data_IF_187365635253
#
_entry.id   IF_187365635253
#
_cell.length_a   1.000
_cell.length_b   1.000
_cell.length_c   1.000
_cell.angle_alpha   90.00
_cell.angle_beta   90.00
_cell.angle_gamma   90.00
#
_symmetry.space_group_name_H-M   'P 1'
#
loop_
_entity.id
_entity.type
_entity.pdbx_description
1 polymer ?
#
# COMPACT_ATOMS: atom_id res chain seq x y z
N UNK A 1 -7.73 1.55 -25.21
CA UNK A 1 -7.54 2.32 -23.95
C UNK A 1 -7.74 0.89 -22.99
N UNK A 2 -6.61 0.23 -21.98
CA UNK A 2 -6.73 -0.83 -20.99
C UNK A 2 -7.61 -0.16 -19.98
N UNK A 3 -8.54 -1.01 -19.54
CA UNK A 3 -9.32 -1.26 -18.32
C UNK A 3 -8.25 -0.09 -16.77
N UNK A 4 -7.11 -0.34 -17.19
CA UNK A 4 -6.13 0.33 -16.02
C UNK A 4 -6.10 2.26 -16.32
N UNK A 5 -5.53 2.48 -17.50
CA UNK A 5 -6.17 3.53 -18.34
C UNK A 5 -6.95 4.33 -17.77
N UNK A 6 -8.63 3.90 -17.81
CA UNK A 6 -9.49 4.47 -17.40
C UNK A 6 -9.71 4.97 -15.72
N UNK A 7 -9.07 3.96 -15.13
CA UNK A 7 -8.92 4.04 -13.89
C UNK A 7 -8.16 5.38 -12.96
N UNK A 8 -6.54 5.43 -14.03
CA UNK A 8 -5.94 5.66 -13.34
C UNK A 8 -6.08 7.95 -13.94
N UNK A 9 -7.47 7.98 -14.61
CA UNK A 9 -7.94 8.80 -15.31
C UNK A 9 -9.05 9.34 -14.28
N UNK A 10 -9.87 8.41 -14.15
CA UNK A 10 -11.29 8.55 -13.38
C UNK A 10 -11.46 9.09 -12.07
N UNK A 11 -10.34 9.00 -11.17
CA UNK A 11 -10.20 9.06 -10.00
C UNK A 11 -9.24 10.18 -9.39
N UNK A 12 -9.36 10.79 -9.31
CA UNK A 12 -8.65 12.14 -8.74
C UNK A 12 -7.98 11.84 -7.59
N UNK A 13 -6.86 12.18 -7.13
CA UNK A 13 -6.10 11.91 -5.69
C UNK A 13 -7.29 12.70 -4.87
N UNK A 14 -7.32 12.30 -3.99
CA UNK A 14 -8.12 13.30 -3.08
C UNK A 14 -7.21 14.12 -2.42
N UNK A 15 -7.16 15.32 -2.24
CA UNK A 15 -6.38 16.48 -1.58
C UNK A 15 -5.94 15.96 -0.25
N UNK A 16 -4.88 15.57 0.42
CA UNK A 16 -5.01 15.83 1.69
C UNK A 16 -5.98 16.27 2.36
N UNK A 17 -6.35 15.87 3.44
CA UNK A 17 -7.50 16.69 4.50
C UNK A 17 -6.27 18.12 4.92
N UNK A 18 -7.00 19.33 5.20
CA UNK A 18 -6.47 20.80 6.07
C UNK A 18 -6.15 20.31 7.29
N UNK A 19 -4.98 19.32 7.19
CA UNK A 19 -4.04 19.50 8.62
C UNK A 19 -3.91 20.93 9.12
N UNK A 20 -4.04 21.32 9.94
CA UNK A 20 -3.32 22.74 10.70
C UNK A 20 -1.69 22.73 10.30
N UNK A 21 -1.37 23.27 9.15
CA UNK A 21 0.04 22.99 9.00
C UNK A 21 0.40 24.12 7.73
N UNK A 22 -0.62 24.25 7.04
CA UNK A 22 -0.09 25.54 6.47
C UNK A 22 0.69 25.44 4.89
N UNK A 23 0.98 26.15 4.22
CA UNK A 23 2.31 26.22 2.89
C UNK A 23 2.82 24.69 2.88
N UNK A 24 3.52 24.48 4.04
CA UNK A 24 4.22 23.24 3.85
C UNK A 24 3.82 22.20 3.77
N UNK A 25 2.52 22.32 4.56
CA UNK A 25 1.88 20.49 4.59
C UNK A 25 1.06 20.72 2.89
N UNK A 26 0.54 21.51 2.81
CA UNK A 26 0.06 21.63 1.18
C UNK A 26 1.24 21.23 -0.21
N UNK A 27 2.70 21.58 -0.02
CA UNK A 27 3.22 20.96 -0.95
C UNK A 27 3.94 19.31 -0.40
N UNK A 28 3.87 19.11 0.64
CA UNK A 28 4.53 17.88 0.82
C UNK A 28 3.51 16.76 0.51
N UNK A 29 2.00 16.89 0.81
CA UNK A 29 1.14 16.13 0.02
C UNK A 29 0.96 15.99 -1.47
N UNK A 30 1.53 17.21 -2.05
CA UNK A 30 1.16 16.87 -3.37
C UNK A 30 2.49 16.09 -4.04
N UNK A 31 3.91 16.19 -3.15
CA UNK A 31 5.14 14.95 -3.22
C UNK A 31 4.41 14.36 -3.13
N UNK A 32 4.08 13.75 -1.95
CA UNK A 32 3.60 12.33 -1.77
C UNK A 32 2.38 11.57 -2.60
N UNK A 33 1.06 12.71 -3.06
CA UNK A 33 0.46 12.16 -4.19
C UNK A 33 1.10 11.70 -5.41
N UNK A 34 2.01 12.49 -5.86
CA UNK A 34 2.60 12.03 -6.90
C UNK A 34 3.41 11.16 -7.30
N UNK A 35 4.20 11.05 -6.08
CA UNK A 35 4.87 9.39 -5.43
C UNK A 35 4.05 8.12 -5.93
N UNK A 36 3.00 8.14 -5.14
CA UNK A 36 1.92 6.86 -5.28
C UNK A 36 1.58 6.95 -6.02
N UNK A 37 0.69 7.93 -6.97
CA UNK A 37 0.50 7.77 -8.47
C UNK A 37 1.58 6.81 -9.42
N UNK A 38 2.97 7.07 -9.43
CA UNK A 38 3.72 6.37 -9.97
C UNK A 38 3.80 5.48 -9.54
N UNK A 39 3.85 5.13 -8.14
CA UNK A 39 4.13 3.43 -7.42
C UNK A 39 2.81 2.40 -8.16
N UNK A 40 2.06 3.08 -8.03
CA UNK A 40 0.49 2.43 -8.72
C UNK A 40 0.98 2.16 -10.54
N UNK A 41 1.47 3.10 -10.87
CA UNK A 41 1.66 3.04 -12.49
C UNK A 41 3.13 2.04 -12.55
N UNK A 42 3.89 2.13 -12.01
CA UNK A 42 5.11 0.91 -11.63
C UNK A 42 4.50 -0.26 -11.38
N UNK A 43 3.56 -0.77 -10.35
CA UNK A 43 2.88 -1.67 -10.03
C UNK A 43 2.00 -2.25 -11.09
N UNK A 44 1.09 -1.64 -11.42
CA UNK A 44 0.65 -1.94 -12.77
C UNK A 44 1.16 -2.29 -14.15
N UNK A 45 2.70 -1.33 -15.21
CA UNK A 45 3.16 -2.08 -15.53
C UNK A 45 4.10 -3.06 -15.36
N UNK A 46 4.70 -3.46 -13.90
CA UNK A 46 5.56 -4.71 -13.79
C UNK A 46 4.62 -6.11 -13.70
N UNK A 47 3.42 -5.84 -12.86
CA UNK A 47 2.50 -7.00 -12.72
C UNK A 47 1.72 -7.47 -13.30
N UNK A 48 1.09 -6.44 -14.13
CA UNK A 48 -0.07 -6.59 -15.10
C UNK A 48 -1.34 -7.51 -14.54
N UNK A 49 -2.10 -6.83 -13.54
CA UNK A 49 -2.85 -7.91 -12.71
C UNK A 49 -3.71 -7.94 -13.94
N UNK A 50 -4.68 -9.14 -13.82
CA UNK A 50 -5.79 -9.46 -14.27
C UNK A 50 -6.93 -9.67 -13.43
N UNK A 51 -8.11 -9.09 -13.91
CA UNK A 51 -9.04 -9.25 -13.23
C UNK A 51 -9.61 -10.00 -12.46
N UNK A 52 -9.42 -11.36 -12.45
CA UNK A 52 -9.54 -12.67 -11.87
C UNK A 52 -8.11 -12.89 -10.53
N UNK A 53 -7.41 -11.98 -11.09
CA UNK A 53 -6.60 -12.15 -9.54
C UNK A 53 -6.45 -11.95 -8.70
N UNK A 54 -6.31 -12.87 -7.40
CA UNK A 54 -6.62 -12.72 -5.88
C UNK A 54 -5.16 -11.44 -5.66
N UNK A 55 -5.50 -10.76 -5.16
CA UNK A 55 -4.53 -9.93 -4.32
C UNK A 55 -4.23 -9.72 -3.06
N UNK A 56 -3.07 -9.10 -2.45
CA UNK A 56 -2.61 -9.33 -0.49
C UNK A 56 -2.31 -8.28 -0.76
N UNK A 57 -2.84 -7.22 -0.15
CA UNK A 57 -2.20 -6.04 0.39
C UNK A 57 -1.48 -6.37 1.70
N UNK A 58 -0.19 -6.22 2.52
CA UNK A 58 0.07 -6.06 3.55
C UNK A 58 0.34 -4.62 4.56
N UNK A 59 -0.29 -4.52 5.22
CA UNK A 59 0.00 -3.49 5.78
C UNK A 59 -0.64 -1.96 5.67
N UNK A 60 -1.86 -2.31 5.64
CA UNK A 60 -3.05 -1.28 5.51
C UNK A 60 -3.36 -0.29 6.81
N UNK A 61 -3.82 1.25 6.57
CA UNK A 61 -4.12 1.79 7.93
C UNK A 61 -5.23 2.71 8.11
N UNK A 62 -5.80 2.78 9.43
CA UNK A 62 -6.90 2.72 9.45
C UNK A 62 -7.09 4.28 9.34
N UNK A 63 -7.21 4.82 8.03
CA UNK A 63 -7.17 6.24 8.13
C UNK A 63 -8.66 6.57 6.85
N UNK A 64 -9.23 7.44 7.20
CA UNK A 64 -10.30 8.31 6.41
C UNK A 64 -9.99 8.30 5.01
N UNK A 65 -8.47 8.98 5.30
CA UNK A 65 -8.00 9.53 4.00
C UNK A 65 -7.68 8.42 3.12
N UNK A 66 -8.11 7.87 2.05
CA UNK A 66 -8.17 7.24 0.97
C UNK A 66 -6.82 7.33 0.15
N UNK A 67 -6.06 8.42 0.08
CA UNK A 67 -4.73 8.08 -0.34
C UNK A 67 -3.64 7.59 0.62
N UNK A 68 -4.05 7.28 2.15
CA UNK A 68 -2.79 6.07 2.71
C UNK A 68 -2.92 4.72 2.40
N UNK A 69 -4.52 4.54 2.01
CA UNK A 69 -4.48 2.89 0.63
C UNK A 69 -4.51 2.88 -0.25
N UNK A 70 -3.43 3.32 -0.95
CA UNK A 70 -3.66 3.62 -2.65
C UNK A 70 -3.83 2.55 -3.51
N UNK A 71 -3.74 1.05 -2.83
CA UNK A 71 -3.92 0.09 -3.59
C UNK A 71 -5.75 -0.19 -3.88
N UNK A 72 -6.30 0.06 -2.79
CA UNK A 72 -7.71 -0.04 -2.34
C UNK A 72 -8.34 1.23 -3.06
N UNK A 73 -7.95 2.28 -3.12
CA UNK A 73 -8.63 3.71 -3.65
C UNK A 73 -8.47 3.47 -5.39
N UNK A 74 -7.26 2.86 -6.14
CA UNK A 74 -6.94 2.89 -7.59
C UNK A 74 -7.37 1.38 -7.86
N UNK A 75 -6.87 0.88 -7.17
CA UNK A 75 -7.25 -0.48 -8.21
C UNK A 75 -8.45 -0.70 -8.52
N UNK A 76 -8.90 -1.65 -9.68
CA UNK A 76 -9.87 -1.60 -10.61
C UNK A 76 -10.83 -2.81 -9.94
N UNK A 77 -10.07 -3.82 -9.20
CA UNK A 77 -11.10 -4.25 -8.65
C UNK A 77 -10.68 -5.10 -7.22
N UNK A 78 -11.48 -4.01 -6.39
CA UNK A 78 -11.32 -3.95 -5.29
C UNK A 78 -11.84 -5.21 -4.65
N UNK A 79 -12.66 -5.75 -4.82
CA UNK A 79 -13.61 -7.30 -4.24
C UNK A 79 -12.41 -8.41 -4.35
N UNK A 80 -11.20 -8.26 -4.93
CA UNK A 80 -10.09 -9.06 -5.38
C UNK A 80 -8.92 -9.01 -4.34
N UNK A 81 -9.35 -7.69 -3.41
CA UNK A 81 -7.98 -7.71 -2.96
C UNK A 81 -8.47 -8.30 -1.05
N UNK A 82 -7.40 -8.47 -0.84
CA UNK A 82 -7.40 -8.70 0.94
C UNK A 82 -6.34 -8.19 1.32
N UNK A 83 -7.21 -7.26 2.42
CA UNK A 83 -5.79 -6.57 3.75
C UNK A 83 -5.51 -7.29 4.42
N UNK A 84 -4.21 -6.87 4.92
CA UNK A 84 -3.78 -7.13 6.28
C UNK A 84 -3.49 -6.64 7.45
N UNK A 85 -3.99 -6.33 8.18
CA UNK A 85 -3.48 -5.62 9.37
C UNK A 85 -3.23 -6.34 10.76
N UNK A 86 -2.61 -5.20 11.67
CA UNK A 86 -2.00 -5.97 12.81
C UNK A 86 -3.12 -5.95 14.08
N UNK A 87 -4.37 -5.35 13.57
CA UNK A 87 -5.16 -5.15 14.88
C UNK A 87 -6.58 -4.77 13.63
N UNK A 88 -7.59 -4.54 14.53
CA UNK A 88 -8.80 -4.09 13.83
C UNK A 88 -9.19 -2.89 13.04
N UNK A 89 -9.25 -2.41 12.06
CA UNK A 89 -9.30 -1.14 10.86
C UNK A 89 -10.73 -0.80 10.93
N UNK A 90 -11.62 -0.14 11.72
CA UNK A 90 -13.32 0.06 11.60
C UNK A 90 -13.57 1.02 10.42
N UNK A 91 -12.52 2.00 10.34
CA UNK A 91 -12.39 3.01 9.31
C UNK A 91 -11.96 2.50 8.13
N UNK A 92 -11.31 1.62 7.71
CA UNK A 92 -10.89 1.26 7.02
C UNK A 92 -11.99 0.26 6.07
N UNK A 93 -12.66 -0.55 7.10
CA UNK A 93 -13.97 -1.40 6.52
C UNK A 93 -14.40 -0.16 6.00
N UNK A 94 -14.99 0.79 6.72
CA UNK A 94 -16.19 1.53 6.18
C UNK A 94 -15.77 2.22 4.98
N UNK A 95 -14.40 2.80 4.24
CA UNK A 95 -14.22 3.41 3.45
C UNK A 95 -14.01 2.75 2.12
N UNK A 96 -13.59 0.93 2.71
CA UNK A 96 -13.38 0.02 1.31
C UNK A 96 -14.44 -1.22 1.55
N UNK A 97 -15.76 -0.94 1.74
CA UNK A 97 -16.32 -2.06 2.05
C UNK A 97 -16.24 -3.46 1.19
N UNK A 98 -16.01 -3.50 -0.07
CA UNK A 98 -15.36 -4.24 -0.88
C UNK A 98 -14.29 -4.99 -0.46
N UNK A 99 -13.03 -4.71 -0.06
CA UNK A 99 -12.01 -5.24 0.49
C UNK A 99 -12.30 -6.07 1.65
N UNK A 100 -11.85 -7.51 1.57
CA UNK A 100 -11.61 -8.09 2.64
C UNK A 100 -10.49 -7.96 3.77
N UNK A 101 -10.76 -7.12 4.92
CA UNK A 101 -9.61 -7.33 5.73
C UNK A 101 -9.59 -8.96 6.59
N UNK A 102 -8.03 -8.77 7.19
CA UNK A 102 -8.23 -9.91 7.96
C UNK A 102 -6.83 -9.50 9.30
N UNK A 103 -6.95 -9.41 9.82
CA UNK A 103 -6.02 -9.30 11.06
C UNK A 103 -5.14 -10.53 11.52
N UNK A 104 -3.82 -10.09 10.87
CA UNK A 104 -3.10 -10.63 11.03
C UNK A 104 -1.01 -10.48 11.51
N UNK A 105 -0.64 -11.11 11.34
CA UNK A 105 1.19 -10.57 11.55
C UNK A 105 1.34 -10.79 10.06
N UNK A 106 1.60 -9.87 9.15
CA UNK A 106 2.38 -10.14 8.19
C UNK A 106 3.96 -11.19 8.12
N UNK A 107 4.62 -11.49 9.07
CA UNK A 107 5.48 -12.15 9.53
C UNK A 107 4.90 -13.76 9.74
N UNK A 108 3.92 -14.07 9.96
CA UNK A 108 2.57 -15.60 10.01
C UNK A 108 1.67 -15.55 9.39
N UNK A 109 1.58 -14.86 7.86
CA UNK A 109 0.22 -15.10 7.26
C UNK A 109 -0.66 -16.10 7.16
N UNK A 110 -1.99 -15.89 7.73
CA UNK A 110 -2.77 -17.60 8.04
C UNK A 110 -3.49 -18.15 6.44
N UNK A 111 -2.57 -17.73 5.49
CA UNK A 111 -2.96 -18.69 3.87
C UNK A 111 -1.70 -19.96 4.13
N UNK A 112 -2.45 -20.71 2.76
CA UNK A 112 -1.37 -21.66 2.32
C UNK A 112 -0.53 -20.86 1.19
N UNK A 113 0.17 -21.17 1.25
CA UNK A 113 1.51 -20.87 0.39
C UNK A 113 0.81 -21.04 -1.47
N UNK A 114 1.27 -20.08 -2.16
CA UNK A 114 0.44 -18.97 -3.62
C UNK A 114 -1.05 -19.17 -3.32
N UNK A 115 -1.83 -18.88 -2.45
CA UNK A 115 -2.98 -18.44 -2.18
C UNK A 115 -3.60 -17.15 -2.83
N UNK A 116 -2.08 -16.58 -3.09
CA UNK A 116 -2.46 -15.60 -4.03
C UNK A 116 -1.91 -14.77 -5.45
N UNK A 117 -2.23 -14.58 -5.98
CA UNK A 117 -1.81 -14.55 -7.52
C UNK A 117 -0.39 -12.98 -7.11
N UNK A 118 -1.02 -12.38 -6.56
CA UNK A 118 -0.55 -11.12 -6.57
C UNK A 118 -0.10 -10.35 -4.70
N UNK A 119 0.86 -10.10 -4.24
CA UNK A 119 1.12 -9.96 -2.78
C UNK A 119 2.08 -8.19 -3.47
N UNK A 120 1.06 -7.23 -2.09
CA UNK A 120 1.87 -6.17 -2.04
C UNK A 120 1.99 -5.58 -0.89
N UNK A 121 3.49 -4.77 -0.71
CA UNK A 121 3.60 -3.65 0.36
C UNK A 121 4.02 -2.80 0.15
N UNK A 122 3.28 -2.25 0.99
CA UNK A 122 3.89 -0.49 0.70
C UNK A 122 4.50 0.36 2.00
N UNK A 123 5.41 0.44 2.30
CA UNK A 123 6.17 1.46 3.27
C UNK A 123 5.80 0.77 4.43
N UNK A 124 5.86 -0.44 4.55
CA UNK A 124 5.71 -1.36 5.79
C UNK A 124 6.95 -2.27 6.25
N UNK A 125 8.12 -2.58 5.67
CA UNK A 125 9.01 -3.18 5.71
C UNK A 125 10.39 -2.95 6.49
N UNK A 126 9.77 -1.14 6.76
CA UNK A 126 10.58 -0.79 7.52
C UNK A 126 10.59 -0.07 9.24
N UNK A 127 9.16 -0.54 8.88
CA UNK A 127 8.64 -0.13 10.28
C UNK A 127 8.42 -2.00 10.91
N UNK A 128 9.11 -2.84 9.78
CA UNK A 128 8.74 -4.17 10.29
C UNK A 128 9.86 -4.70 11.54
N UNK A 129 10.75 -4.28 12.76
CA UNK A 129 11.49 -4.42 13.48
C UNK A 129 13.06 -4.55 12.95
N UNK A 130 13.24 -6.10 13.52
CA UNK A 130 14.66 -6.59 13.10
C UNK A 130 15.13 -7.02 11.69
N UNK A 131 16.52 -7.11 11.09
CA UNK A 131 16.56 -7.81 9.59
C UNK A 131 16.12 -8.96 9.91
N UNK A 132 15.83 -9.83 11.26
CA UNK A 132 15.14 -11.28 11.23
C UNK A 132 13.52 -11.29 11.03
N UNK A 133 12.72 -10.07 11.48
CA UNK A 133 11.99 -9.71 11.44
C UNK A 133 11.07 -9.42 9.80
N UNK A 134 11.96 -8.63 9.52
CA UNK A 134 11.99 -8.21 8.21
C UNK A 134 12.44 -9.23 7.24
N UNK A 135 13.15 -10.64 7.26
CA UNK A 135 13.11 -11.56 6.82
C UNK A 135 12.07 -12.15 6.65
N UNK A 136 11.57 -12.77 8.09
CA UNK A 136 10.49 -13.53 7.75
C UNK A 136 9.10 -12.74 7.63
N UNK A 137 9.08 -11.51 7.30
CA UNK A 137 7.58 -10.85 6.68
C UNK A 137 8.04 -11.34 4.77
N UNK A 138 9.24 -11.01 4.35
CA UNK A 138 9.46 -11.06 2.80
C UNK A 138 9.38 -12.40 2.51
N UNK A 139 9.91 -13.99 3.44
CA UNK A 139 9.09 -15.04 3.47
C UNK A 139 7.88 -15.52 3.57
N UNK A 140 7.42 -14.75 3.98
CA UNK A 140 5.45 -14.98 4.04
C UNK A 140 4.84 -14.33 2.74
N UNK A 141 5.24 -13.16 2.42
CA UNK A 141 4.76 -12.76 0.71
C UNK A 141 5.20 -13.74 -0.04
N UNK A 142 6.47 -14.25 -0.04
CA UNK A 142 6.63 -15.22 -1.40
C UNK A 142 5.92 -16.20 -1.08
N UNK A 143 5.55 -17.02 0.15
CA UNK A 143 5.70 -18.29 0.06
C UNK A 143 4.16 -18.02 -0.22
N UNK A 144 3.30 -16.96 0.22
CA UNK A 144 1.99 -16.72 0.15
C UNK A 144 1.28 -15.93 -1.26
N UNK A 145 2.36 -15.33 -1.78
CA UNK A 145 1.62 -14.97 -3.09
C UNK A 145 3.09 -15.39 -4.52
N UNK A 146 2.24 -15.55 -5.86
CA UNK A 146 2.96 -15.97 -6.94
C UNK A 146 4.10 -14.92 -7.21
N UNK A 147 3.39 -13.66 -7.47
CA UNK A 147 4.08 -12.50 -7.44
C UNK A 147 4.28 -11.92 -6.33
N UNK A 148 5.63 -10.65 -6.35
CA UNK A 148 5.45 -10.37 -5.01
C UNK A 148 5.85 -8.77 -5.32
N UNK A 149 5.47 -7.19 -5.24
CA UNK A 149 5.48 -6.19 -5.51
C UNK A 149 5.99 -5.63 -4.49
N UNK A 150 7.30 -5.05 -3.26
CA UNK A 150 7.50 -4.40 -2.73
C UNK A 150 8.00 -3.19 -2.63
N UNK A 151 7.39 -2.11 -2.04
CA UNK A 151 8.16 -0.12 -2.44
C UNK A 151 8.47 -0.22 -1.19
N UNK A 152 9.46 0.28 -0.52
CA UNK A 152 10.13 0.80 0.35
C UNK A 152 10.50 2.00 -0.05
N UNK A 153 10.62 3.08 1.30
CA UNK A 153 11.38 4.27 1.00
C UNK A 153 12.49 4.26 0.57
N UNK A 154 13.58 5.16 0.06
CA UNK A 154 15.18 5.02 -0.80
C UNK A 154 15.49 5.63 0.88
N UNK A 155 16.10 4.81 1.47
CA UNK A 155 17.08 5.42 2.31
C UNK A 155 17.81 6.10 1.99
N UNK A 156 18.22 6.12 0.73
CA UNK A 156 19.37 7.73 0.19
C UNK A 156 18.85 8.84 0.70
N UNK A 157 17.00 9.16 0.40
CA UNK A 157 16.75 10.41 0.91
C UNK A 157 17.37 11.28 1.63
N UNK A 158 17.54 12.57 1.71
CA UNK A 158 18.34 13.57 2.72
C UNK A 158 17.27 14.24 3.57
N UNK A 159 15.63 14.00 3.25
CA UNK A 159 14.72 14.51 3.91
C UNK A 159 14.02 13.02 4.45
N UNK A 160 13.86 12.98 5.80
CA UNK A 160 12.68 11.45 6.12
C UNK A 160 11.10 12.27 5.25
N UNK A 161 10.83 11.36 4.54
CA UNK A 161 9.22 11.91 4.47
C UNK A 161 8.28 11.42 5.45
N UNK A 162 8.25 11.05 6.91
CA UNK A 162 7.61 11.09 7.77
C UNK A 162 8.14 11.98 8.67
N UNK A 163 8.45 12.51 9.13
CA UNK A 163 9.41 13.11 10.14
C UNK A 163 9.65 15.01 9.19
N UNK A 164 9.74 15.03 8.13
CA UNK A 164 10.24 16.05 7.54
C UNK A 164 11.87 16.72 7.55
N UNK A 165 12.54 15.81 8.60
CA UNK A 165 13.53 15.93 9.18
C UNK A 165 14.89 15.76 8.45
N UNK A 166 16.12 16.76 8.38
CA UNK A 166 17.04 16.15 7.03
C UNK A 166 17.89 14.79 8.30
N UNK A 167 18.35 14.36 7.66
CA UNK A 167 19.31 12.95 8.28
C UNK A 167 19.04 12.22 9.33
N UNK A 168 17.56 12.25 9.55
CA UNK A 168 17.02 10.90 10.54
C UNK A 168 17.18 9.54 10.16
N UNK A 169 18.13 8.76 10.13
CA UNK A 169 18.61 7.79 10.35
C UNK A 169 17.84 6.65 11.73
#
# INVERSE_FOLDING_TARGET
MSPIDDVLDSRPLEPAPELPGGIRWRLTSRFTAGSRRKRMERFLELVQPKPTDLVLDVGVTDSAWRSGNFLESHYPWPSQITAIALEAMPTFERTFPEVRLVVADGRSLPFEASSFDVGLSNAVIEHGGSRVDQKRFIKELVRTCRTVFVATPNGAFLVDPHTLLPFVR
#
